data_IF_869459320510
#
_entry.id   IF_869459320510
#
_cell.length_a   1.000
_cell.length_b   1.000
_cell.length_c   1.000
_cell.angle_alpha   90.00
_cell.angle_beta   90.00
_cell.angle_gamma   90.00
#
_symmetry.space_group_name_H-M   'P 1'
#
loop_
_entity.id
_entity.type
_entity.pdbx_description
1 polymer ?
#
# COMPACT_ATOMS: atom_id res chain seq x y z
N UNK A 1 12.29 0.74 28.89
CA UNK A 1 11.66 -0.50 27.47
C UNK A 1 12.08 -1.70 27.46
N UNK A 2 12.15 -2.89 27.20
CA UNK A 2 12.71 -3.72 26.94
C UNK A 2 12.45 -3.58 25.25
N UNK A 3 12.93 -3.71 24.18
CA UNK A 3 12.77 -4.06 23.01
C UNK A 3 12.18 -6.01 22.81
N UNK A 4 11.18 -6.23 22.09
CA UNK A 4 10.61 -7.46 21.45
C UNK A 4 9.86 -7.41 20.18
N UNK A 5 10.51 -8.24 19.24
CA UNK A 5 10.04 -8.73 18.00
C UNK A 5 8.88 -9.46 18.10
N UNK A 6 7.63 -9.62 17.59
CA UNK A 6 7.16 -10.42 17.50
C UNK A 6 6.81 -10.85 15.79
N UNK A 7 6.21 -11.56 15.60
CA UNK A 7 5.39 -12.35 14.63
C UNK A 7 4.25 -10.70 14.04
N UNK A 8 4.20 -10.44 12.91
CA UNK A 8 3.03 -9.19 12.65
C UNK A 8 1.92 -9.56 13.27
N UNK A 9 1.25 -10.47 13.22
CA UNK A 9 -0.10 -10.87 13.47
C UNK A 9 -0.30 -10.64 15.28
N UNK A 10 0.44 -11.43 16.22
CA UNK A 10 0.65 -11.14 17.27
C UNK A 10 0.64 -10.26 17.35
N UNK A 11 1.55 -8.92 17.19
CA UNK A 11 1.74 -7.99 17.30
C UNK A 11 0.69 -6.46 17.27
N UNK A 12 0.20 -6.97 16.28
CA UNK A 12 -1.09 -5.91 15.83
C UNK A 12 -2.08 -6.15 16.69
N UNK A 13 -2.54 -8.03 17.02
CA UNK A 13 -3.69 -8.17 17.95
C UNK A 13 -3.46 -7.54 19.21
N UNK A 14 -1.84 -7.55 19.77
CA UNK A 14 -1.49 -7.04 20.72
C UNK A 14 -1.33 -5.03 20.93
N UNK A 15 -1.47 -4.57 19.81
CA UNK A 15 -1.20 -3.28 19.68
C UNK A 15 -2.67 -2.66 19.13
N UNK A 16 -3.63 -3.46 19.02
CA UNK A 16 -5.04 -2.82 18.34
C UNK A 16 -6.29 -2.57 19.12
N UNK A 17 -5.73 -2.24 20.82
CA UNK A 17 -6.48 -1.45 21.96
C UNK A 17 -6.01 -0.03 22.02
N UNK A 18 -5.03 0.18 21.29
CA UNK A 18 -4.57 1.36 21.43
C UNK A 18 -3.73 2.46 20.39
N UNK A 19 -4.25 1.53 18.87
CA UNK A 19 -3.85 1.40 17.91
C UNK A 19 -4.03 3.01 17.17
N UNK A 20 -5.44 3.47 17.48
CA UNK A 20 -6.27 4.87 16.64
C UNK A 20 -6.05 5.91 18.09
N UNK A 21 -5.33 5.53 19.35
CA UNK A 21 -5.61 6.29 20.19
C UNK A 21 -4.00 7.41 20.08
N UNK A 22 -2.76 6.75 19.31
CA UNK A 22 -1.67 7.59 19.11
C UNK A 22 -1.91 7.90 17.55
N UNK A 23 -1.79 9.23 17.45
CA UNK A 23 -1.60 9.64 16.06
C UNK A 23 0.07 9.24 15.34
N UNK A 24 -0.24 8.39 14.32
CA UNK A 24 1.01 8.38 13.75
C UNK A 24 0.89 8.91 12.13
N UNK A 25 2.21 9.35 11.94
CA UNK A 25 2.80 10.25 10.87
C UNK A 25 2.39 9.63 9.48
N UNK A 26 3.05 8.41 9.21
CA UNK A 26 2.32 7.70 8.13
C UNK A 26 1.44 7.41 8.01
N UNK A 27 0.34 7.51 8.68
CA UNK A 27 -1.25 6.87 9.09
C UNK A 27 -1.79 8.27 7.80
N UNK A 28 -0.89 9.34 9.04
CA UNK A 28 -1.89 10.57 8.34
C UNK A 28 -1.73 11.33 6.93
N UNK A 29 -0.20 11.16 6.64
CA UNK A 29 0.44 11.22 5.29
C UNK A 29 -0.42 10.18 4.12
N UNK A 30 -0.38 8.96 4.56
CA UNK A 30 -1.16 7.89 3.53
C UNK A 30 -2.39 8.28 3.39
N UNK A 31 -2.97 9.15 4.20
CA UNK A 31 -4.67 9.33 4.18
C UNK A 31 -4.85 10.54 3.43
N UNK A 32 -3.91 11.37 3.53
CA UNK A 32 -3.84 12.62 2.64
C UNK A 32 -3.66 12.48 0.97
N UNK A 33 -2.93 11.76 1.37
CA UNK A 33 -2.52 11.53 -0.24
C UNK A 33 -3.64 10.16 -1.00
N UNK A 34 -4.13 9.76 -0.37
CA UNK A 34 -5.43 8.26 -0.67
C UNK A 34 -6.73 9.57 -0.80
N UNK A 35 -6.72 10.31 0.16
CA UNK A 35 -8.17 11.35 -0.11
C UNK A 35 -7.91 12.15 -1.42
N UNK A 36 -6.45 12.80 -1.51
CA UNK A 36 -6.67 13.64 -3.01
C UNK A 36 -6.49 12.77 -3.94
N UNK A 37 -6.14 11.17 -4.06
CA UNK A 37 -6.52 10.24 -5.20
C UNK A 37 -7.69 10.03 -5.70
N UNK A 38 -8.49 9.82 -4.68
CA UNK A 38 -9.96 9.83 -4.69
C UNK A 38 -10.71 10.82 -5.43
N UNK A 39 -10.41 11.98 -4.63
CA UNK A 39 -10.78 13.25 -5.35
C UNK A 39 -10.31 13.39 -6.62
N UNK A 40 -9.18 13.34 -7.25
CA UNK A 40 -8.56 13.29 -8.68
C UNK A 40 -9.26 12.74 -9.46
N UNK A 41 -9.60 11.12 -9.55
CA UNK A 41 -10.16 10.65 -9.99
C UNK A 41 -11.56 11.07 -10.31
N UNK A 42 -12.38 11.93 -9.68
CA UNK A 42 -13.81 11.92 -9.47
C UNK A 42 -14.65 10.75 -9.78
N UNK A 43 -14.09 9.79 -9.02
CA UNK A 43 -14.89 9.36 -8.89
C UNK A 43 -15.88 8.80 -8.32
N UNK A 44 -17.03 8.68 -8.50
CA UNK A 44 -18.66 8.18 -7.98
C UNK A 44 -18.92 6.85 -7.51
N UNK A 45 -18.09 6.37 -6.21
CA UNK A 45 -18.24 5.49 -5.94
C UNK A 45 -19.10 4.65 -5.31
N UNK A 46 -20.72 5.26 -5.81
CA UNK A 46 -21.89 4.88 -5.49
C UNK A 46 -22.41 3.23 -6.00
N UNK A 47 -22.22 2.10 -4.97
CA UNK A 47 -22.12 0.64 -5.66
C UNK A 47 -21.18 0.22 -6.31
N UNK A 48 -20.12 0.95 -6.60
CA UNK A 48 -18.65 0.18 -6.41
C UNK A 48 -18.30 -0.31 -5.33
N UNK A 49 -18.26 -1.45 -5.55
CA UNK A 49 -17.27 -2.88 -4.57
C UNK A 49 -15.90 -2.38 -4.64
N UNK A 50 -15.58 -2.48 -3.10
CA UNK A 50 -14.24 -2.09 -3.01
C UNK A 50 -13.80 -3.10 -1.68
N UNK A 51 -12.12 -3.23 -1.98
CA UNK A 51 -11.74 -3.95 -1.25
C UNK A 51 -10.38 -3.57 -0.51
N UNK A 52 -10.46 -3.52 0.85
CA UNK A 52 -9.71 -2.59 1.22
C UNK A 52 -8.52 -4.29 2.20
N UNK A 53 -7.39 -4.12 1.73
CA UNK A 53 -6.72 -5.19 2.10
C UNK A 53 -5.23 -4.40 3.01
N UNK A 54 -5.59 -5.38 4.51
CA UNK A 54 -4.88 -5.17 5.65
C UNK A 54 -5.27 -3.72 6.07
N UNK A 55 -6.76 -3.80 6.08
CA UNK A 55 -7.64 -2.36 6.62
C UNK A 55 -7.76 -1.88 8.22
N UNK A 56 -6.79 -3.31 9.13
CA UNK A 56 -6.26 -2.86 10.29
C UNK A 56 -8.12 -2.29 11.12
N UNK A 57 -7.91 -1.31 11.67
CA UNK A 57 -9.25 -0.62 12.51
C UNK A 57 -9.96 -0.41 11.50
N UNK A 58 -9.87 -0.46 10.04
CA UNK A 58 -10.62 -0.11 9.22
C UNK A 58 -10.74 1.32 8.18
N UNK A 59 -9.63 2.74 8.75
CA UNK A 59 -9.32 3.46 8.40
C UNK A 59 -9.77 4.05 7.20
N UNK A 60 -9.38 3.28 6.17
CA UNK A 60 -9.62 3.03 4.66
C UNK A 60 -10.89 2.84 4.37
N UNK A 61 -11.20 1.65 5.06
CA UNK A 61 -12.57 1.19 4.75
C UNK A 61 -13.64 2.22 4.83
N UNK A 62 -13.86 2.72 6.26
CA UNK A 62 -15.18 3.82 6.43
C UNK A 62 -15.11 4.92 5.06
N UNK A 63 -13.72 5.52 4.75
CA UNK A 63 -13.32 6.24 4.16
C UNK A 63 -14.15 6.20 2.41
N UNK A 64 -13.69 4.79 1.89
CA UNK A 64 -14.15 4.30 1.14
C UNK A 64 -15.91 4.28 1.02
N UNK A 65 -16.24 3.63 1.88
CA UNK A 65 -17.69 3.70 2.72
C UNK A 65 -18.34 4.91 2.26
N UNK A 66 -17.76 6.11 3.46
CA UNK A 66 -18.25 7.04 2.97
C UNK A 66 -18.33 8.31 1.77
N UNK A 67 -17.64 6.88 0.48
CA UNK A 67 -17.77 7.99 -0.90
C UNK A 67 -19.07 6.63 -1.64
N UNK A 68 -19.41 6.06 -0.84
CA UNK A 68 -20.75 5.39 -1.56
C UNK A 68 -19.99 4.05 -2.12
N UNK A 69 -18.94 3.33 -1.82
CA UNK A 69 -18.67 1.61 -1.72
C UNK A 69 -19.37 0.64 -0.78
N UNK A 70 -19.69 -0.19 -1.62
CA UNK A 70 -19.73 -1.65 -1.03
C UNK A 70 -18.95 -2.29 -0.66
N UNK A 71 -18.33 -1.74 0.44
CA UNK A 71 -16.45 -2.29 1.33
C UNK A 71 -16.73 -3.48 1.75
N UNK A 72 -15.33 -4.81 1.35
CA UNK A 72 -15.07 -5.46 1.95
C UNK A 72 -13.51 -5.75 2.51
N UNK A 73 -13.77 -5.56 3.68
CA UNK A 73 -12.64 -5.17 4.17
C UNK A 73 -11.47 -6.23 5.12
N UNK A 74 -10.10 -6.44 4.75
CA UNK A 74 -9.60 -7.59 5.18
C UNK A 74 -8.08 -7.50 6.18
N UNK A 75 -7.95 -8.73 7.28
CA UNK A 75 -6.87 -8.20 7.93
C UNK A 75 -6.48 -9.43 8.39
N UNK A 76 -5.42 -9.69 8.92
CA UNK A 76 -5.26 -10.93 9.98
C UNK A 76 -5.54 -10.80 11.44
N UNK A 77 -5.36 -9.64 11.37
CA UNK A 77 -5.47 -9.33 13.05
C UNK A 77 -7.02 -9.48 13.59
N UNK A 78 -7.46 -10.63 14.14
CA UNK A 78 -8.47 -10.24 14.95
C UNK A 78 -8.89 -9.26 15.66
N UNK A 79 -7.39 -8.69 16.52
CA UNK A 79 -8.06 -7.57 17.13
C UNK A 79 -7.96 -6.33 16.89
N UNK A 80 -7.75 -5.96 15.72
CA UNK A 80 -7.73 -4.60 14.72
C UNK A 80 -9.04 -4.47 14.42
N UNK A 81 -9.95 -6.17 13.83
CA UNK A 81 -10.73 -5.82 13.13
C UNK A 81 -12.14 -6.05 14.29
N UNK A 82 -11.80 -6.19 15.52
CA UNK A 82 -12.86 -6.60 16.55
C UNK A 82 -12.72 -4.79 16.58
N UNK A 83 -11.60 -4.07 16.85
CA UNK A 83 -11.98 -2.62 17.08
C UNK A 83 -12.81 -1.88 15.99
N UNK A 84 -11.96 -2.48 14.46
CA UNK A 84 -12.95 -1.64 13.42
C UNK A 84 -14.36 -2.14 13.44
N UNK A 85 -14.80 -3.09 13.86
CA UNK A 85 -16.39 -3.55 13.78
C UNK A 85 -16.51 -3.00 15.08
N UNK A 86 -16.50 -2.12 16.21
CA UNK A 86 -17.33 -1.64 17.09
C UNK A 86 -17.31 -0.46 16.60
N UNK A 87 -16.94 0.46 15.88
CA UNK A 87 -16.86 1.39 15.18
C UNK A 87 -18.47 2.01 14.51
N UNK A 88 -19.61 3.18 14.92
CA UNK A 88 -20.35 3.30 14.24
C UNK A 88 -20.15 3.24 12.55
N UNK A 89 -21.34 2.40 12.23
CA UNK A 89 -21.31 2.05 10.57
C UNK A 89 -20.59 1.46 9.94
N UNK A 90 -20.16 0.38 11.30
CA UNK A 90 -19.26 -0.95 10.75
C UNK A 90 -20.38 -2.03 10.51
N UNK A 91 -21.14 -1.84 10.04
CA UNK A 91 -22.74 -2.73 10.10
C UNK A 91 -22.68 -3.25 8.38
N UNK A 92 -22.42 -1.88 7.66
CA UNK A 92 -22.34 -1.23 6.22
C UNK A 92 -21.28 -1.64 5.25
N UNK A 93 -19.92 -2.39 6.28
CA UNK A 93 -18.87 -3.13 5.68
C UNK A 93 -18.45 -4.26 6.10
N UNK A 94 -18.26 -5.06 5.07
CA UNK A 94 -17.86 -6.66 5.51
C UNK A 94 -16.54 -6.63 5.69
N UNK A 95 -16.10 -6.83 7.39
CA UNK A 95 -14.67 -7.04 7.42
C UNK A 95 -14.73 -9.05 7.85
N UNK A 96 -13.46 -9.56 6.93
CA UNK A 96 -12.92 -10.66 6.96
C UNK A 96 -11.60 -10.79 7.61
N UNK A 97 -11.65 -11.98 7.89
CA UNK A 97 -10.72 -12.26 8.69
C UNK A 97 -9.75 -13.19 7.87
N UNK A 98 -8.68 -12.73 7.61
CA UNK A 98 -7.60 -13.50 6.47
C UNK A 98 -6.20 -12.96 6.14
N UNK A 99 -5.02 -14.00 6.03
CA UNK A 99 -3.75 -13.78 5.53
C UNK A 99 -3.61 -13.62 4.12
N UNK A 100 -2.54 -12.45 4.21
CA UNK A 100 -2.40 -11.66 2.86
C UNK A 100 -1.45 -13.05 2.16
N UNK A 101 -0.72 -13.53 3.19
CA UNK A 101 0.20 -14.33 2.07
C UNK A 101 -0.74 -16.10 1.25
N UNK A 102 -1.71 -15.67 2.04
CA UNK A 102 -2.80 -16.76 1.17
C UNK A 102 -3.54 -16.25 0.28
N UNK A 103 -3.72 -17.16 -0.66
CA UNK A 103 -4.69 -16.72 -1.49
C UNK A 103 -6.07 -15.98 -1.34
N UNK A 104 -6.12 -14.88 -1.78
CA UNK A 104 -7.43 -13.96 -1.31
C UNK A 104 -8.88 -14.53 -2.05
N UNK A 105 -10.04 -15.10 -0.34
CA UNK A 105 -10.99 -15.92 -0.80
C UNK A 105 -12.41 -14.98 -1.48
N UNK A 106 -11.92 -14.67 -2.48
CA UNK A 106 -12.75 -13.73 -3.36
C UNK A 106 -12.95 -14.37 -4.67
N UNK A 107 -13.63 -14.03 -5.89
CA UNK A 107 -14.13 -14.65 -7.13
C UNK A 107 -13.16 -13.69 -7.94
N UNK A 108 -12.82 -14.18 -9.49
CA UNK A 108 -12.23 -12.93 -10.25
C UNK A 108 -12.66 -11.94 -10.21
N UNK A 109 -12.28 -11.04 -10.91
CA UNK A 109 -13.01 -9.35 -11.04
C UNK A 109 -14.06 -8.97 -9.90
N UNK A 110 -14.18 -9.27 -8.81
CA UNK A 110 -14.74 -8.97 -7.66
C UNK A 110 -15.41 -7.69 -7.46
N UNK A 111 -14.00 -6.82 -7.70
CA UNK A 111 -13.99 -5.77 -7.07
C UNK A 111 -13.31 -4.41 -8.32
N UNK A 112 -13.98 -3.36 -8.12
CA UNK A 112 -13.86 -2.15 -9.13
C UNK A 112 -12.47 -1.22 -8.55
N UNK A 113 -12.77 -1.02 -7.24
CA UNK A 113 -11.52 -0.62 -6.55
C UNK A 113 -11.03 -2.03 -5.43
N UNK A 114 -9.52 -1.67 -5.09
CA UNK A 114 -8.36 -2.43 -4.63
C UNK A 114 -7.55 -1.77 -3.42
N UNK A 115 -7.68 -1.41 -2.36
CA UNK A 115 -6.50 -0.41 -2.06
C UNK A 115 -5.80 -1.59 -1.23
N UNK A 116 -4.58 -1.25 -0.43
CA UNK A 116 -3.78 -2.00 0.64
C UNK A 116 -2.80 -1.09 0.93
N UNK A 117 -2.83 -0.53 1.81
CA UNK A 117 -2.11 0.79 2.62
C UNK A 117 -0.95 0.15 4.15
N UNK A 118 0.09 0.65 3.79
CA UNK A 118 0.59 0.47 4.73
C UNK A 118 0.75 -0.92 5.41
N UNK A 119 1.28 -2.22 4.33
CA UNK A 119 1.00 -2.90 4.11
C UNK A 119 1.90 -4.80 4.14
N UNK A 120 2.49 -3.93 3.32
CA UNK A 120 3.69 -4.46 2.28
C UNK A 120 4.74 -5.11 2.80
N UNK A 121 5.32 -4.31 3.98
CA UNK A 121 6.18 -4.50 4.96
C UNK A 121 6.03 -5.85 5.45
N UNK A 122 5.06 -6.11 5.77
CA UNK A 122 4.98 -7.19 6.50
C UNK A 122 4.57 -8.68 5.54
N UNK A 123 4.93 -8.69 4.29
CA UNK A 123 4.78 -9.61 3.41
C UNK A 123 6.17 -9.92 2.69
N UNK A 124 5.90 -11.49 2.79
CA UNK A 124 8.04 -11.61 2.45
C UNK A 124 7.57 -11.73 0.79
N UNK A 125 6.73 -12.36 0.25
CA UNK A 125 6.80 -12.53 -1.16
C UNK A 125 5.53 -11.61 -2.18
N UNK A 126 6.02 -10.58 -2.56
CA UNK A 126 5.23 -9.58 -3.03
C UNK A 126 4.20 -9.61 -4.08
N UNK A 127 5.29 -10.84 -5.58
CA UNK A 127 4.15 -11.08 -6.49
C UNK A 127 3.19 -12.04 -6.60
N UNK A 128 3.25 -13.09 -5.39
CA UNK A 128 1.47 -13.40 -5.33
C UNK A 128 0.55 -12.70 -4.95
N UNK A 129 0.57 -11.74 -4.06
CA UNK A 129 0.03 -10.65 -3.33
C UNK A 129 -0.62 -10.29 -4.55
N UNK A 130 0.47 -9.39 -4.86
CA UNK A 130 -0.04 -8.32 -6.49
C UNK A 130 -0.46 -9.47 -7.93
N UNK A 131 -0.35 -10.29 -8.09
CA UNK A 131 -0.86 -11.41 -8.89
C UNK A 131 -2.69 -12.10 -8.03
N UNK A 132 -2.95 -11.83 -7.24
CA UNK A 132 -4.30 -11.99 -6.23
C UNK A 132 -5.15 -10.52 -6.46
N UNK A 133 -4.27 -9.41 -6.25
CA UNK A 133 -5.28 -7.92 -6.27
C UNK A 133 -5.18 -8.17 -7.57
N UNK A 134 -4.74 -8.37 -8.52
CA UNK A 134 -5.14 -8.02 -10.28
C UNK A 134 -5.85 -9.25 -10.36
N UNK A 135 -5.96 -10.80 -10.09
CA UNK A 135 -7.55 -11.14 -10.21
C UNK A 135 -8.53 -10.89 -10.07
N UNK A 136 -8.57 -10.33 -8.17
CA UNK A 136 -9.63 -9.80 -8.07
C UNK A 136 -10.58 -8.23 -8.54
N UNK A 137 -9.29 -7.71 -9.00
CA UNK A 137 -9.67 -6.53 -9.51
C UNK A 137 -10.48 -6.53 -10.87
N UNK A 138 -11.90 -6.06 -11.01
CA UNK A 138 -12.47 -5.75 -12.18
C UNK A 138 -11.61 -5.09 -13.54
N UNK A 139 -11.79 -5.61 -14.52
CA UNK A 139 -11.01 -4.89 -15.94
C UNK A 139 -11.51 -3.19 -15.59
N UNK A 140 -10.22 -2.86 -15.81
CA UNK A 140 -10.70 -0.78 -15.54
C UNK A 140 -10.65 -0.81 -14.10
N UNK A 141 -10.64 -1.49 -13.27
CA UNK A 141 -10.34 -1.32 -12.07
C UNK A 141 -9.51 -0.37 -11.56
N UNK A 142 -9.72 -0.08 -10.65
CA UNK A 142 -8.30 0.99 -9.85
C UNK A 142 -8.11 0.28 -8.67
N UNK A 143 -6.67 0.68 -8.37
CA UNK A 143 -5.66 0.27 -7.60
C UNK A 143 -4.89 0.85 -6.49
N UNK A 144 -4.67 1.04 -5.81
CA UNK A 144 -4.21 2.35 -5.14
C UNK A 144 -3.47 0.96 -3.88
N UNK A 145 -1.82 1.66 -4.05
CA UNK A 145 -1.02 0.96 -3.06
C UNK A 145 -0.18 1.53 -2.57
N UNK A 146 -0.16 1.52 -1.44
CA UNK A 146 1.38 2.41 -0.48
C UNK A 146 1.88 1.74 0.77
N UNK A 147 2.96 2.08 0.94
CA UNK A 147 3.86 1.20 2.59
C UNK A 147 5.02 2.41 2.48
N UNK A 148 5.42 2.68 3.74
CA UNK A 148 6.68 3.07 4.20
C UNK A 148 7.90 2.90 3.09
N UNK A 149 8.17 4.51 2.56
CA UNK A 149 9.52 4.43 1.65
C UNK A 149 10.90 3.06 2.11
N UNK A 150 11.28 2.40 1.11
CA UNK A 150 12.26 1.90 1.27
C UNK A 150 13.25 2.50 2.29
N UNK A 151 13.73 3.83 1.57
CA UNK A 151 14.49 4.39 2.36
C UNK A 151 14.40 4.92 4.24
N UNK A 152 13.10 4.60 4.14
CA UNK A 152 12.78 4.91 5.98
C UNK A 152 13.27 3.63 6.95
N UNK A 153 13.21 2.19 6.50
CA UNK A 153 13.53 1.05 6.79
C UNK A 153 15.03 1.10 6.80
N UNK A 154 16.41 1.73 5.42
CA UNK A 154 17.41 1.85 5.84
C UNK A 154 17.97 2.75 6.74
N UNK A 155 17.19 3.85 6.97
CA UNK A 155 17.29 4.78 8.25
C UNK A 155 17.09 3.78 9.69
N UNK A 156 16.18 3.02 9.50
CA UNK A 156 15.61 2.54 10.87
C UNK A 156 14.26 2.24 11.18
N UNK A 157 13.29 3.21 10.61
CA UNK A 157 12.23 3.34 11.29
C UNK A 157 11.29 1.96 10.23
N UNK A 158 10.35 1.89 11.26
CA UNK A 158 9.67 -0.04 11.27
C UNK A 158 8.21 0.53 12.14
N UNK A 159 7.30 0.00 11.67
CA UNK A 159 6.31 -0.07 12.99
C UNK A 159 6.49 -0.71 14.03
N UNK A 160 6.13 0.06 15.14
CA UNK A 160 6.00 -0.10 16.15
C UNK A 160 5.56 0.58 17.21
N UNK A 161 5.14 -0.11 18.59
CA UNK A 161 4.49 0.66 19.44
C UNK A 161 5.06 0.57 21.09
N UNK A 162 4.45 1.23 22.31
CA UNK A 162 4.70 1.29 23.35
C UNK A 162 4.07 0.16 23.94
N UNK A 163 4.27 -0.65 24.46
CA UNK A 163 2.98 -1.56 25.29
C UNK A 163 3.79 -0.91 27.29
N UNK A 164 3.04 -0.75 27.60
CA UNK A 164 3.06 -0.04 29.06
C UNK A 164 3.20 -0.79 30.21
N UNK A 165 2.35 -1.90 29.80
CA UNK A 165 1.46 -2.94 30.60
C UNK A 165 2.94 -3.86 30.65
N UNK A 166 3.42 -3.84 29.87
CA UNK A 166 4.44 -4.95 30.16
C UNK A 166 6.07 -4.43 30.05
N UNK A 167 6.40 -3.06 29.84
CA UNK A 167 7.00 -2.03 29.85
C UNK A 167 7.91 -2.48 28.64
N UNK A 168 7.27 -2.36 27.29
CA UNK A 168 7.82 -3.05 26.37
C UNK A 168 7.82 -2.32 25.13
N UNK A 169 9.07 -2.09 24.28
CA UNK A 169 8.64 -1.36 22.77
C UNK A 169 8.84 -2.55 22.01
N UNK A 170 7.62 -3.10 21.07
CA UNK A 170 6.88 -4.09 20.24
C UNK A 170 7.04 -3.60 18.87
N UNK A 171 7.65 -4.47 18.16
CA UNK A 171 8.65 -4.21 16.54
C UNK A 171 7.32 -5.28 15.86
N UNK A 172 6.57 -5.42 15.22
CA UNK A 172 6.06 -6.28 14.18
C UNK A 172 7.20 -6.36 13.32
N UNK A 173 7.29 -7.72 12.93
CA UNK A 173 8.32 -8.35 12.21
C UNK A 173 8.02 -8.28 10.48
N UNK A 174 8.84 -7.37 9.85
CA UNK A 174 8.71 -7.02 8.22
C UNK A 174 9.81 -7.32 8.00
N UNK A 175 9.69 -6.86 6.67
CA UNK A 175 10.69 -7.33 5.49
C UNK A 175 11.13 -5.99 5.10
N UNK A 176 12.14 -6.30 4.31
CA UNK A 176 12.73 -4.71 3.75
C UNK A 176 12.87 -5.04 2.18
N UNK A 177 11.59 -4.56 1.94
CA UNK A 177 11.88 -4.26 0.39
C UNK A 177 12.98 -2.97 -0.24
N UNK A 178 13.18 -3.61 -1.51
CA UNK A 178 13.32 -2.10 -2.47
C UNK A 178 12.71 -1.67 -3.25
N UNK A 179 12.24 -0.61 -3.60
CA UNK A 179 11.27 0.26 -4.43
C UNK A 179 11.89 -0.90 -5.97
N UNK A 180 12.79 -0.72 -6.64
CA UNK A 180 12.23 -2.90 -7.68
C UNK A 180 11.92 -3.70 -6.94
N UNK A 181 11.73 -4.10 -6.01
CA UNK A 181 10.95 -5.26 -6.27
C UNK A 181 9.02 -4.81 -6.02
N UNK A 182 8.87 -4.11 -5.25
CA UNK A 182 7.56 -3.19 -5.89
C UNK A 182 7.63 -3.36 -7.40
N UNK A 183 7.83 -2.67 -8.22
CA UNK A 183 8.48 -2.87 -9.48
C UNK A 183 7.88 -3.98 -10.44
N UNK A 184 9.20 -4.75 -9.57
CA UNK A 184 8.85 -5.79 -10.78
C UNK A 184 7.81 -6.90 -10.38
N UNK A 185 7.40 -6.79 -8.90
CA UNK A 185 6.42 -7.73 -8.87
C UNK A 185 5.46 -7.03 -9.34
N UNK A 186 4.61 -6.05 -9.08
CA UNK A 186 4.16 -5.96 -10.02
C UNK A 186 3.67 -5.47 -11.67
N UNK A 187 5.16 -5.48 -12.24
CA UNK A 187 4.86 -5.74 -13.58
C UNK A 187 4.87 -7.75 -13.67
N UNK A 188 5.25 -7.95 -13.34
CA UNK A 188 5.39 -9.67 -13.12
C UNK A 188 3.93 -10.01 -12.78
N UNK A 189 3.08 -9.81 -12.18
CA UNK A 189 1.55 -9.89 -12.10
C UNK A 189 0.55 -9.52 -13.25
N UNK A 190 1.32 -8.37 -13.89
CA UNK A 190 0.55 -8.14 -15.02
C UNK A 190 -0.55 -7.04 -15.32
N UNK A 191 0.25 -6.08 -14.02
CA UNK A 191 -0.61 -5.00 -13.46
C UNK A 191 0.03 -3.89 -14.43
N UNK A 192 -0.53 -2.23 -14.70
CA UNK A 192 0.21 -1.42 -15.14
C UNK A 192 0.45 -0.39 -14.08
N UNK A 193 1.68 0.24 -14.36
CA UNK A 193 1.64 1.13 -13.31
C UNK A 193 1.08 2.76 -14.22
N UNK A 194 0.55 3.13 -13.55
CA UNK A 194 -0.15 4.58 -14.11
C UNK A 194 0.94 5.60 -13.21
N UNK A 195 0.58 5.11 -12.44
CA UNK A 195 1.38 6.45 -11.37
C UNK A 195 2.60 5.53 -10.29
N UNK A 196 3.10 6.37 -9.66
CA UNK A 196 4.24 6.18 -8.87
C UNK A 196 4.67 7.45 -8.23
N UNK A 197 4.56 7.52 -6.77
CA UNK A 197 4.90 8.62 -6.42
C UNK A 197 6.03 8.68 -5.06
N UNK A 198 6.92 9.24 -4.83
CA UNK A 198 7.63 9.23 -3.28
C UNK A 198 6.91 10.68 -2.56
N UNK A 199 6.47 10.77 -1.38
CA UNK A 199 6.11 11.13 -0.53
C UNK A 199 6.97 11.83 0.14
N UNK A 200 7.66 13.31 0.69
CA UNK A 200 8.79 13.32 1.28
C UNK A 200 7.91 14.37 2.81
N UNK A 201 8.84 14.01 3.57
CA UNK A 201 8.84 14.55 5.04
C UNK A 201 8.71 16.19 4.76
N UNK A 202 8.37 17.00 5.25
CA UNK A 202 7.87 18.38 4.96
C UNK A 202 7.69 18.89 6.69
N UNK A 203 8.40 20.57 6.64
CA UNK A 203 8.38 21.25 8.35
C UNK A 203 6.80 21.29 8.45
N UNK A 204 5.59 21.39 7.33
CA UNK A 204 4.45 21.41 7.51
C UNK A 204 3.61 19.91 8.44
N UNK A 205 4.48 18.62 8.03
CA UNK A 205 4.18 17.41 8.92
C UNK A 205 4.91 17.22 10.15
N UNK A 206 6.49 18.11 10.09
CA UNK A 206 6.95 17.69 11.01
C UNK A 206 6.57 19.23 12.22
N UNK A 207 5.71 20.15 12.33
CA UNK A 207 5.02 21.13 12.75
C UNK A 207 3.91 20.29 13.70
N UNK A 208 3.14 19.11 12.46
CA UNK A 208 2.38 18.39 13.22
C UNK A 208 2.48 17.37 14.22
N UNK A 209 4.41 17.13 13.95
CA UNK A 209 4.28 15.17 14.34
C UNK A 209 5.99 15.42 14.76
N UNK A 210 6.47 16.66 15.81
CA UNK A 210 8.05 17.02 15.59
C UNK A 210 8.82 15.78 15.77
N UNK A 211 8.60 14.49 15.65
CA UNK A 211 9.42 13.66 15.53
C UNK A 211 9.88 13.15 13.93
N UNK A 212 8.86 13.57 13.09
CA UNK A 212 9.62 14.01 11.85
C UNK A 212 10.51 14.90 11.40
N UNK A 213 11.03 15.56 12.10
CA UNK A 213 11.76 16.66 11.67
C UNK A 213 13.02 16.04 11.09
N UNK A 214 13.72 15.03 11.77
CA UNK A 214 14.95 14.98 11.19
C UNK A 214 14.52 13.92 9.59
N UNK A 215 13.09 13.87 9.26
CA UNK A 215 13.00 13.30 7.97
C UNK A 215 12.88 13.85 6.61
N UNK A 216 12.65 15.88 7.12
CA UNK A 216 12.55 16.30 5.83
C UNK A 216 13.24 16.35 5.21
N UNK A 217 12.78 16.66 3.76
CA UNK A 217 13.80 16.36 2.52
C UNK A 217 13.57 14.54 2.34
N UNK A 218 13.48 14.04 2.88
CA UNK A 218 13.51 12.39 2.74
C UNK A 218 12.31 11.89 2.51
N UNK A 219 12.44 10.64 1.30
CA UNK A 219 10.82 10.06 0.93
C UNK A 219 10.42 9.15 1.76
N UNK A 220 9.52 9.36 2.59
CA UNK A 220 8.88 8.44 3.59
C UNK A 220 7.72 7.67 3.33
N UNK A 221 7.11 7.53 2.05
CA UNK A 221 6.11 7.24 1.66
C UNK A 221 6.08 6.89 -0.04
N UNK A 222 6.25 5.58 -0.21
CA UNK A 222 5.90 5.13 -1.55
C UNK A 222 4.75 4.71 -2.25
N UNK A 223 3.96 5.54 -3.00
CA UNK A 223 2.67 5.34 -3.54
C UNK A 223 2.49 4.78 -4.85
N UNK A 224 1.69 3.90 -5.21
CA UNK A 224 1.48 3.21 -6.87
C UNK A 224 0.08 3.85 -6.94
N UNK A 225 -0.61 3.95 -7.99
CA UNK A 225 -1.87 3.43 -8.84
C UNK A 225 -1.52 2.61 -9.77
N UNK A 226 -2.34 1.74 -9.99
CA UNK A 226 -2.01 0.58 -10.96
C UNK A 226 -3.52 -0.08 -11.69
N UNK A 227 -3.19 -0.21 -12.57
CA UNK A 227 -4.71 -0.87 -13.57
C UNK A 227 -4.45 -2.44 -14.06
N UNK A 228 -5.27 -2.51 -14.31
CA UNK A 228 -5.71 -4.09 -14.70
C UNK A 228 -5.52 -4.67 -16.37
N UNK A 229 -5.47 -3.17 -16.82
CA UNK A 229 -5.57 -3.36 -18.87
C UNK A 229 -4.31 -2.80 -18.85
N UNK A 230 -3.60 -4.06 -19.92
CA UNK A 230 -2.43 -3.64 -19.88
C UNK A 230 -2.43 -2.76 -21.65
N UNK A 231 -1.74 -1.70 -21.67
CA UNK A 231 -1.37 -0.99 -22.74
C UNK A 231 -1.21 -1.98 -24.09
N UNK A 232 -1.50 -1.86 -25.19
CA UNK A 232 -1.02 -2.77 -26.35
C UNK A 232 0.48 -2.37 -26.89
N UNK A 233 0.52 -1.34 -26.77
CA UNK A 233 2.37 -0.49 -26.56
C UNK A 233 2.87 -1.46 -25.39
N UNK A 234 2.85 -1.99 -24.08
CA UNK A 234 3.59 -2.09 -22.94
C UNK A 234 3.80 -4.31 -23.76
N UNK A 235 2.59 -4.64 -23.53
CA UNK A 235 3.04 -5.82 -24.33
C UNK A 235 4.21 -6.44 -25.16
N UNK A 236 3.86 -5.01 -26.41
CA UNK A 236 4.75 -5.11 -27.64
C UNK A 236 6.49 -4.91 -27.31
N UNK A 237 6.79 -4.37 -25.74
CA UNK A 237 7.77 -3.77 -25.13
C UNK A 237 8.11 -4.85 -24.62
N UNK A 238 7.69 -5.80 -23.78
CA UNK A 238 8.23 -7.08 -23.16
C UNK A 238 8.16 -7.59 -24.16
N UNK A 239 7.37 -8.27 -25.23
CA UNK A 239 7.98 -9.19 -26.04
C UNK A 239 8.99 -9.35 -26.90
N UNK A 240 9.81 -7.92 -27.00
CA UNK A 240 11.07 -7.50 -27.60
C UNK A 240 11.99 -7.65 -26.35
N UNK A 241 12.02 -7.34 -24.71
CA UNK A 241 12.84 -7.66 -24.66
C UNK A 241 12.97 -9.74 -24.39
N UNK A 242 12.40 -10.19 -24.16
CA UNK A 242 11.92 -11.84 -23.88
C UNK A 242 12.67 -12.58 -24.87
N UNK A 243 12.48 -11.89 -26.21
CA UNK A 243 13.41 -12.08 -27.19
C UNK A 243 14.25 -12.36 -27.77
N UNK A 244 15.23 -11.45 -26.75
CA UNK A 244 16.52 -11.61 -26.81
C UNK A 244 17.22 -10.75 -28.49
N UNK A 245 16.34 -9.98 -28.79
CA UNK A 245 16.73 -9.29 -29.91
C UNK A 245 16.98 -7.87 -29.20
N UNK A 246 18.36 -7.63 -29.25
CA UNK A 246 19.07 -6.23 -29.05
C UNK A 246 18.70 -5.48 -30.15
N UNK A 247 17.94 -4.39 -30.31
CA UNK A 247 17.70 -2.81 -31.25
C UNK A 247 18.52 -2.30 -30.30
N UNK A 248 20.03 -2.10 -30.93
CA UNK A 248 20.78 -1.35 -30.69
C UNK A 248 20.20 -0.19 -31.59
N UNK A 249 20.04 1.17 -31.34
CA UNK A 249 20.00 2.41 -32.33
C UNK A 249 20.90 2.86 -32.14
N UNK A 250 22.12 2.69 -32.74
CA UNK A 250 23.10 3.99 -32.92
C UNK A 250 22.55 4.98 -33.53
N UNK A 251 22.89 5.84 -32.19
CA UNK A 251 22.50 7.71 -32.37
C UNK A 251 23.81 7.50 -33.22
N UNK A 252 23.74 8.26 -34.50
CA UNK A 252 24.45 8.80 -35.37
C UNK A 252 25.05 10.25 -34.58
N UNK A 253 25.64 10.97 -34.22
CA UNK A 253 25.88 12.00 -33.25
C UNK A 253 26.61 12.71 -34.91
N UNK A 254 25.69 13.44 -35.77
CA UNK A 254 26.82 14.38 -36.58
C UNK A 254 27.15 15.24 -36.10
N UNK A 255 28.24 15.19 -36.29
CA UNK A 255 29.32 16.12 -36.50
C UNK A 255 28.89 17.32 -37.37
N UNK A 256 28.84 18.51 -36.88
CA UNK A 256 28.74 19.25 -38.35
C UNK A 256 29.90 20.22 -36.85
N UNK A 257 31.23 20.98 -38.02
CA UNK A 257 32.35 21.05 -37.51
C UNK A 257 32.40 21.98 -38.82
N UNK A 258 32.64 23.45 -38.76
CA UNK A 258 33.24 24.71 -39.54
C UNK A 258 32.84 24.93 -40.94
N UNK A 259 32.10 25.94 -40.54
CA UNK A 259 32.74 27.31 -41.01
C UNK A 259 32.21 28.50 -40.76
#
# INVERSE_FOLDING_TARGET
MKIVDLPAQAAYDRWAATYDVKRNPMVAMDREVLVRRLDAVGRDLNGVRALDLGCGTGRNSYLLHDAGAEVTAVDFSKGMLDVGISKPGAAEIRFVTHDLNEPLPFEDAAFGVVVCTLVIEHIEHLSPLFREMRRVCAPGGWLYVSDLHPTMRLRGAQAQFSDRVRDEEVRPRGHAHRVSDYVNSILEAGLGITEMDEHFGTEALAERFPKTEEHIGWPMLLTFVLETTRSPSFLRWMSSVSTGRRMFHTLEISSAATR
#
